data_IF_411006276603
#
_entry.id   IF_411006276603
#
_cell.length_a   1.000
_cell.length_b   1.000
_cell.length_c   1.000
_cell.angle_alpha   90.00
_cell.angle_beta   90.00
_cell.angle_gamma   90.00
#
_symmetry.space_group_name_H-M   'P 1'
#
loop_
_entity.id
_entity.type
_entity.pdbx_description
1 polymer ?
#
# COMPACT_ATOMS: atom_id res chain seq x y z
N UNK A 1 13.86 -8.69 0.04
CA UNK A 1 12.19 -7.74 -0.06
C UNK A 1 13.00 -6.10 0.55
N UNK A 2 12.13 -5.12 0.21
CA UNK A 2 12.09 -3.78 0.21
C UNK A 2 11.65 -3.17 1.48
N UNK A 3 11.88 -2.33 2.12
CA UNK A 3 11.68 -1.78 3.66
C UNK A 3 11.04 -0.31 2.92
N UNK A 4 10.02 -0.25 4.29
CA UNK A 4 8.99 0.83 3.74
C UNK A 4 10.14 2.40 4.47
N UNK A 5 9.81 3.28 4.03
CA UNK A 5 11.08 4.42 4.58
C UNK A 5 9.90 5.60 4.26
N UNK A 6 10.19 7.20 4.39
CA UNK A 6 9.91 8.35 4.80
C UNK A 6 10.43 9.00 3.88
N UNK A 7 11.10 8.74 3.06
CA UNK A 7 12.17 9.61 2.21
C UNK A 7 11.18 10.14 0.84
N UNK A 8 10.85 9.44 0.56
CA UNK A 8 9.83 10.14 -0.39
C UNK A 8 9.13 11.37 0.22
N UNK A 9 8.63 11.12 1.27
CA UNK A 9 7.59 12.04 2.15
C UNK A 9 8.40 13.16 2.79
N UNK A 10 9.71 12.94 2.65
CA UNK A 10 10.96 14.44 3.20
C UNK A 10 11.18 15.08 2.03
N UNK A 11 11.40 14.26 0.60
CA UNK A 11 11.27 15.35 -0.47
C UNK A 11 10.35 16.12 -0.68
N UNK A 12 9.03 15.39 -0.54
CA UNK A 12 8.15 16.26 -1.34
C UNK A 12 7.58 17.22 -0.55
N UNK A 13 7.95 17.08 0.92
CA UNK A 13 7.90 18.23 1.98
C UNK A 13 8.89 19.16 1.77
N UNK A 14 10.04 19.02 1.47
CA UNK A 14 10.76 20.22 1.47
C UNK A 14 11.35 20.68 2.54
N UNK A 15 11.37 20.32 3.56
CA UNK A 15 11.39 20.21 4.85
C UNK A 15 10.59 20.53 5.58
N UNK A 16 9.45 20.76 5.15
CA UNK A 16 8.43 21.07 6.13
C UNK A 16 7.52 19.96 6.81
N UNK A 17 7.82 20.37 8.10
CA UNK A 17 8.01 19.42 9.42
C UNK A 17 6.13 18.97 9.25
N UNK A 18 5.28 19.58 9.80
CA UNK A 18 4.01 19.97 9.57
C UNK A 18 3.25 18.95 8.51
N UNK A 19 3.61 19.71 7.22
CA UNK A 19 3.07 19.08 6.11
C UNK A 19 3.69 16.97 6.28
N UNK A 20 5.11 16.47 6.29
CA UNK A 20 5.32 15.26 6.99
C UNK A 20 4.68 14.60 7.94
N UNK A 21 4.29 15.43 9.11
CA UNK A 21 3.08 14.95 10.12
C UNK A 21 2.28 14.59 9.68
N UNK A 22 1.64 15.61 8.76
CA UNK A 22 -0.11 15.46 8.40
C UNK A 22 -0.14 14.65 7.37
N UNK A 23 0.67 14.31 6.46
CA UNK A 23 0.50 13.07 5.69
C UNK A 23 0.89 11.91 6.15
N UNK A 24 2.28 11.85 7.13
CA UNK A 24 2.07 10.58 8.18
C UNK A 24 0.79 10.01 8.69
N UNK A 25 0.40 11.01 9.16
CA UNK A 25 -1.10 10.76 10.37
C UNK A 25 -2.43 10.36 9.07
N UNK A 26 -2.96 10.70 8.19
CA UNK A 26 -3.23 10.48 7.20
C UNK A 26 -2.89 8.71 6.86
N UNK A 27 -1.72 8.62 6.38
CA UNK A 27 -1.32 7.06 6.03
C UNK A 27 -1.52 6.02 6.88
N UNK A 28 -1.41 6.66 8.27
CA UNK A 28 -1.54 5.82 9.50
C UNK A 28 -2.65 5.30 10.06
N UNK A 29 -3.81 6.88 9.78
CA UNK A 29 -5.22 5.88 9.58
C UNK A 29 -6.09 5.61 8.50
N UNK A 30 -5.74 5.43 7.33
CA UNK A 30 -6.51 5.11 6.09
C UNK A 30 -5.96 3.57 5.90
N UNK A 31 -4.63 3.86 5.88
CA UNK A 31 -3.43 2.66 5.20
C UNK A 31 -4.30 1.08 6.17
N UNK A 32 -4.51 1.22 7.61
CA UNK A 32 -4.85 -0.18 8.35
C UNK A 32 -6.57 -0.35 7.41
N UNK A 33 -7.32 0.74 7.41
CA UNK A 33 -8.75 0.71 7.40
C UNK A 33 -8.92 -0.28 5.49
N UNK A 34 -7.97 0.49 4.43
CA UNK A 34 -7.86 0.11 2.98
C UNK A 34 -7.53 -1.19 3.11
N UNK A 35 -6.11 -2.15 3.90
CA UNK A 35 -5.89 -3.19 3.90
C UNK A 35 -6.84 -4.11 4.24
N UNK A 36 -7.54 -3.45 5.37
CA UNK A 36 -9.08 -4.54 6.05
C UNK A 36 -9.97 -4.65 4.85
N UNK A 37 -10.35 -3.74 4.15
CA UNK A 37 -10.93 -3.84 2.82
C UNK A 37 -10.89 -4.81 1.93
N UNK A 38 -9.57 -4.67 1.26
CA UNK A 38 -8.62 -5.59 0.57
C UNK A 38 -8.83 -7.17 0.69
N UNK A 39 -8.78 -6.99 1.97
CA UNK A 39 -8.93 -8.53 2.56
C UNK A 39 -10.15 -9.03 2.33
N UNK A 40 -10.84 -8.64 2.82
CA UNK A 40 -12.99 -8.82 2.90
C UNK A 40 -13.00 -9.11 1.32
N UNK A 41 -12.32 -8.17 0.39
CA UNK A 41 -13.07 -8.37 -0.81
C UNK A 41 -12.47 -9.38 -1.61
N UNK A 42 -10.84 -9.78 -1.03
CA UNK A 42 -10.27 -11.39 -1.42
C UNK A 42 -10.91 -12.42 -0.92
N UNK A 43 -11.84 -12.43 0.43
CA UNK A 43 -12.29 -13.32 0.59
C UNK A 43 -14.18 -13.22 0.14
N UNK A 44 -14.46 -12.48 -0.54
CA UNK A 44 -15.61 -12.69 -1.23
C UNK A 44 -15.18 -12.79 -2.71
N UNK A 45 -13.90 -13.01 -3.12
CA UNK A 45 -14.03 -12.75 -4.61
C UNK A 45 -14.34 -11.84 -5.26
N UNK A 46 -14.45 -10.67 -4.96
CA UNK A 46 -15.04 -9.75 -5.47
C UNK A 46 -13.72 -8.99 -6.72
N UNK A 47 -13.39 -9.20 -8.00
CA UNK A 47 -11.99 -8.95 -8.08
C UNK A 47 -11.63 -7.71 -8.47
N UNK A 48 -13.10 -7.01 -9.20
CA UNK A 48 -13.16 -5.40 -9.79
C UNK A 48 -12.51 -4.64 -8.68
N UNK A 49 -13.16 -5.05 -7.13
CA UNK A 49 -13.21 -4.53 -5.95
C UNK A 49 -11.65 -4.62 -5.36
N UNK A 50 -11.44 -5.56 -5.74
CA UNK A 50 -9.83 -6.02 -5.39
C UNK A 50 -8.71 -5.29 -5.83
N UNK A 51 -8.71 -4.97 -7.50
CA UNK A 51 -8.04 -4.35 -8.46
C UNK A 51 -8.06 -2.62 -7.74
N UNK A 52 -9.41 -2.24 -7.45
CA UNK A 52 -9.63 -0.69 -7.05
C UNK A 52 -8.88 -0.71 -5.58
N UNK A 53 -8.98 -1.60 -4.89
CA UNK A 53 -8.14 -1.20 -3.43
C UNK A 53 -6.74 -1.88 -3.65
N UNK A 54 -6.26 -2.46 -4.54
CA UNK A 54 -4.86 -2.75 -5.03
C UNK A 54 -4.13 -1.36 -5.44
N UNK A 55 -5.08 -0.79 -6.09
CA UNK A 55 -4.46 0.50 -7.11
C UNK A 55 -4.54 1.82 -6.00
N UNK A 56 -5.56 1.74 -5.10
CA UNK A 56 -5.83 2.73 -3.89
C UNK A 56 -4.13 3.04 -2.90
N UNK A 57 -4.00 1.80 -2.52
CA UNK A 57 -2.71 0.73 -1.46
C UNK A 57 -1.45 1.20 -2.26
N UNK A 58 -1.45 1.29 -3.39
CA UNK A 58 -0.45 1.11 -4.44
C UNK A 58 0.23 2.40 -4.35
N UNK A 59 -0.20 3.82 -4.56
CA UNK A 59 0.03 5.09 -4.51
C UNK A 59 0.76 5.34 -2.50
N UNK A 60 0.11 4.71 -1.75
CA UNK A 60 0.52 4.63 -0.73
C UNK A 60 1.76 3.56 -0.35
N UNK A 61 2.36 2.86 -0.78
CA UNK A 61 3.31 1.83 -1.34
C UNK A 61 4.23 3.15 -1.71
N UNK A 62 4.27 3.62 -2.70
CA UNK A 62 4.93 4.60 -3.59
C UNK A 62 5.56 6.04 -2.49
N UNK A 63 4.37 6.52 -1.71
CA UNK A 63 4.69 7.30 -1.16
C UNK A 63 5.79 6.89 0.20
N UNK A 64 5.74 5.49 0.50
CA UNK A 64 6.70 4.59 1.81
C UNK A 64 8.29 4.32 1.16
N UNK A 65 8.02 5.08 -0.28
CA UNK A 65 9.66 4.95 -1.07
C UNK A 65 9.79 3.12 -1.36
N UNK A 66 8.96 2.58 -1.84
CA UNK A 66 8.56 1.21 -2.02
C UNK A 66 8.65 0.89 -3.89
N UNK A 67 9.39 1.05 -4.32
CA UNK A 67 9.27 1.07 -6.02
C UNK A 67 9.26 -0.09 -6.74
N UNK A 68 10.20 -1.21 -5.81
CA UNK A 68 9.80 -2.54 -6.47
C UNK A 68 8.47 -3.50 -5.91
N UNK A 69 7.92 -2.18 -4.65
CA UNK A 69 6.88 -2.87 -4.22
C UNK A 69 5.35 -2.58 -4.97
N UNK A 70 5.66 -1.14 -5.64
CA UNK A 70 5.00 -0.68 -6.48
C UNK A 70 4.45 -1.38 -7.71
N UNK A 71 5.65 -1.70 -8.32
CA UNK A 71 5.54 -2.57 -9.79
C UNK A 71 4.58 -4.23 -9.57
N UNK A 72 5.09 -4.88 -8.24
CA UNK A 72 4.43 -5.67 -7.60
C UNK A 72 2.85 -5.70 -7.35
N UNK A 73 2.43 -4.51 -7.00
CA UNK A 73 0.84 -3.74 -6.83
C UNK A 73 0.66 -3.74 -7.96
N UNK A 74 1.31 -3.26 -9.33
CA UNK A 74 0.80 -3.19 -10.45
C UNK A 74 0.62 -4.14 -10.77
N UNK A 75 1.09 -5.10 -10.82
CA UNK A 75 1.18 -6.43 -11.72
C UNK A 75 0.09 -7.31 -10.90
N UNK A 76 -0.11 -7.19 -9.55
CA UNK A 76 -1.08 -8.17 -8.91
C UNK A 76 -2.78 -7.10 -9.28
N UNK A 77 -2.93 -5.66 -9.47
CA UNK A 77 -3.83 -4.69 -9.65
C UNK A 77 -4.23 -5.41 -11.23
N UNK A 78 -3.68 -5.60 -11.99
CA UNK A 78 -3.82 -6.19 -13.57
C UNK A 78 -4.49 -7.55 -13.41
N UNK A 79 -3.38 -8.26 -12.74
CA UNK A 79 -3.94 -9.99 -13.21
C UNK A 79 -5.05 -10.12 -12.24
N UNK A 80 -5.22 -9.70 -11.13
CA UNK A 80 -6.36 -10.20 -10.40
C UNK A 80 -7.80 -9.35 -10.84
N UNK A 81 -7.84 -9.07 -11.67
CA UNK A 81 -8.93 -8.80 -12.82
C UNK A 81 -9.33 -9.56 -13.69
N UNK A 82 -8.72 -10.72 -13.98
CA UNK A 82 -8.65 -11.84 -15.08
C UNK A 82 -9.08 -13.00 -14.31
N UNK A 83 -9.11 -12.99 -13.06
CA UNK A 83 -8.62 -13.96 -11.22
C UNK A 83 -7.31 -14.51 -11.35
N UNK A 84 -6.43 -14.27 -11.72
CA UNK A 84 -5.06 -14.36 -11.37
C UNK A 84 -4.85 -13.33 -10.15
N UNK A 85 -4.28 -14.64 -9.19
CA UNK A 85 -3.89 -14.44 -7.72
C UNK A 85 -2.82 -14.70 -7.08
N UNK A 86 -1.95 -14.76 -8.44
CA UNK A 86 -0.66 -15.30 -8.20
C UNK A 86 0.53 -14.46 -7.21
N UNK A 87 0.26 -12.95 -7.59
CA UNK A 87 0.87 -11.59 -6.98
C UNK A 87 0.53 -11.88 -5.19
N UNK A 88 -0.89 -12.09 -5.21
CA UNK A 88 -1.51 -11.14 -4.14
C UNK A 88 -1.03 -11.77 -3.12
N UNK A 89 0.04 -13.05 -2.96
CA UNK A 89 0.15 -13.25 -1.64
C UNK A 89 1.67 -12.43 -1.60
N UNK A 90 2.46 -12.01 -2.47
CA UNK A 90 3.39 -11.33 -1.90
C UNK A 90 3.19 -10.05 -1.89
N UNK A 91 2.11 -9.36 -2.31
CA UNK A 91 1.42 -8.11 -1.98
C UNK A 91 0.92 -8.26 -0.17
N UNK A 92 0.30 -9.14 -0.17
CA UNK A 92 -0.30 -9.52 1.28
C UNK A 92 1.53 -9.44 2.32
N UNK A 93 2.11 -9.63 1.89
CA UNK A 93 3.39 -10.00 2.68
C UNK A 93 3.97 -8.33 2.87
N UNK A 94 4.35 -7.44 1.71
CA UNK A 94 4.67 -6.20 1.87
C UNK A 94 3.27 -5.32 2.45
N UNK A 95 2.21 -5.63 2.52
CA UNK A 95 1.18 -4.61 3.15
C UNK A 95 1.22 -4.69 4.65
N UNK A 96 1.36 -6.44 4.83
CA UNK A 96 1.62 -6.34 6.74
C UNK A 96 2.67 -5.69 7.05
N UNK A 97 4.73 -5.64 6.25
CA UNK A 97 5.13 -5.08 6.69
C UNK A 97 5.20 -3.63 6.96
N UNK A 98 4.19 -2.58 5.54
CA UNK A 98 3.80 -1.30 5.87
C UNK A 98 2.98 -1.28 6.89
N UNK A 99 2.00 -2.19 7.24
CA UNK A 99 1.17 -2.00 8.69
C UNK A 99 2.15 -2.35 10.03
N UNK A 100 3.19 -2.74 10.17
CA UNK A 100 3.95 -2.92 11.12
C UNK A 100 4.67 -1.85 11.13
N UNK A 101 5.59 -1.44 10.25
CA UNK A 101 6.04 0.38 10.16
C UNK A 101 5.20 1.44 10.60
N UNK A 102 4.21 1.45 9.87
CA UNK A 102 3.52 2.86 10.38
C UNK A 102 2.81 2.23 11.85
N UNK A 103 2.80 1.24 12.32
CA UNK A 103 2.10 1.23 13.98
C UNK A 103 3.46 1.79 14.92
N UNK A 104 4.91 1.54 14.54
CA UNK A 104 5.63 1.80 15.22
C UNK A 104 6.48 3.38 14.64
N UNK A 105 5.79 3.94 14.06
CA UNK A 105 5.85 5.23 13.56
C UNK A 105 5.35 5.96 14.54
#
# INVERSE_FOLDING_TARGET
MEIPNLDYLKEISGGDLDFENAMLSLLKLEFPAEYTVLKMNFDNNNFDEIALDIHKIKHKIGMLGMEASVDLASKCEKNIKNGNTEEYRDLVLILERINVYLKNK
#
